data_IF_021683482047
#
_entry.id   IF_021683482047
#
_cell.length_a   1.000
_cell.length_b   1.000
_cell.length_c   1.000
_cell.angle_alpha   90.00
_cell.angle_beta   90.00
_cell.angle_gamma   90.00
#
_symmetry.space_group_name_H-M   'P 1'
#
loop_
_entity.id
_entity.type
_entity.pdbx_description
1 polymer ?
#
# COMPACT_ATOMS: atom_id res chain seq x y z
N UNK A 1 31.38 10.33 -41.60
CA UNK A 1 30.06 10.43 -41.14
C UNK A 1 29.35 8.54 -41.03
N UNK A 2 29.58 7.76 -42.31
CA UNK A 2 29.75 6.40 -41.98
C UNK A 2 30.07 5.56 -40.98
N UNK A 3 31.55 5.59 -40.89
CA UNK A 3 32.12 5.24 -39.53
C UNK A 3 31.47 5.16 -38.17
N UNK A 4 31.12 6.54 -37.89
CA UNK A 4 30.86 7.07 -36.74
C UNK A 4 28.90 6.06 -36.12
N UNK A 5 28.16 6.23 -37.39
CA UNK A 5 26.93 5.40 -37.21
C UNK A 5 27.00 4.04 -37.18
N UNK A 6 28.30 3.19 -37.30
CA UNK A 6 28.48 1.86 -37.04
C UNK A 6 29.07 1.51 -35.70
N UNK A 7 29.42 2.96 -35.27
CA UNK A 7 29.89 2.32 -33.84
C UNK A 7 28.60 2.90 -33.01
N UNK A 8 27.99 3.68 -33.03
CA UNK A 8 26.90 3.55 -31.85
C UNK A 8 25.91 2.45 -32.08
N UNK A 9 25.86 1.97 -33.35
CA UNK A 9 25.41 1.08 -33.40
C UNK A 9 25.60 -0.57 -32.96
N UNK A 10 27.28 -0.87 -33.16
CA UNK A 10 27.64 -1.43 -32.57
C UNK A 10 27.16 -1.94 -30.68
N UNK A 11 27.61 -0.85 -29.82
CA UNK A 11 27.07 -0.56 -28.77
C UNK A 11 25.51 -1.17 -28.78
N UNK A 12 24.76 -0.69 -29.15
CA UNK A 12 22.86 -1.17 -29.25
C UNK A 12 23.09 -2.28 -29.24
N UNK A 13 23.70 -3.19 -29.94
CA UNK A 13 23.77 -4.28 -30.36
C UNK A 13 24.26 -5.35 -28.68
N UNK A 14 25.08 -4.54 -27.13
CA UNK A 14 25.54 -5.01 -26.63
C UNK A 14 24.80 -5.44 -25.21
N UNK A 15 23.75 -4.71 -25.24
CA UNK A 15 22.58 -4.39 -23.86
C UNK A 15 21.14 -5.23 -24.56
N UNK A 16 20.69 -5.16 -25.12
CA UNK A 16 19.86 -5.97 -25.52
C UNK A 16 19.14 -7.12 -24.83
N UNK A 17 20.05 -7.77 -24.04
CA UNK A 17 19.60 -9.16 -23.07
C UNK A 17 19.66 -8.36 -21.32
N UNK A 18 19.64 -7.21 -21.58
CA UNK A 18 19.24 -6.57 -20.04
C UNK A 18 17.94 -6.19 -19.94
N UNK A 19 17.31 -5.99 -21.21
CA UNK A 19 15.78 -5.10 -21.45
C UNK A 19 14.79 -6.25 -20.89
N UNK A 20 14.82 -7.56 -21.36
CA UNK A 20 13.67 -8.04 -20.66
C UNK A 20 13.47 -8.55 -19.14
N UNK A 21 14.54 -8.64 -18.12
CA UNK A 21 14.58 -9.01 -16.91
C UNK A 21 14.26 -7.91 -16.22
N UNK A 22 14.90 -6.54 -17.07
CA UNK A 22 14.68 -4.99 -16.31
C UNK A 22 12.95 -4.61 -16.50
N UNK A 23 12.60 -5.13 -17.20
CA UNK A 23 11.05 -4.90 -17.83
C UNK A 23 10.22 -6.02 -17.48
N UNK A 24 10.45 -6.80 -17.01
CA UNK A 24 9.48 -8.01 -15.93
C UNK A 24 10.12 -7.49 -14.69
N UNK A 25 10.70 -6.68 -14.47
CA UNK A 25 10.71 -6.59 -12.72
C UNK A 25 9.86 -5.00 -12.81
N UNK A 26 10.11 -3.97 -13.44
CA UNK A 26 9.40 -2.84 -13.61
C UNK A 26 7.99 -2.53 -13.77
N UNK A 27 7.25 -3.98 -14.74
CA UNK A 27 6.02 -4.10 -15.31
C UNK A 27 5.10 -4.42 -14.26
N UNK A 28 5.34 -5.25 -13.08
CA UNK A 28 4.48 -5.50 -11.93
C UNK A 28 3.87 -4.82 -11.03
N UNK A 29 5.18 -3.77 -10.63
CA UNK A 29 5.40 -3.11 -9.82
C UNK A 29 4.40 -1.66 -10.60
N UNK A 30 4.62 -1.38 -12.06
CA UNK A 30 3.72 -0.19 -12.32
C UNK A 30 2.39 -0.99 -12.70
N UNK A 31 1.84 -2.21 -12.68
CA UNK A 31 0.38 -2.72 -12.62
C UNK A 31 -0.25 -2.35 -11.44
N UNK A 32 0.72 -3.11 -10.58
CA UNK A 32 0.12 -2.80 -9.03
C UNK A 32 0.18 -1.47 -8.18
N UNK A 33 0.86 -0.12 -9.14
CA UNK A 33 0.37 0.87 -8.52
C UNK A 33 -0.99 1.61 -9.21
N UNK A 34 -1.07 0.94 -10.62
CA UNK A 34 -2.09 1.20 -11.50
C UNK A 34 -3.32 0.84 -10.85
N UNK A 35 -3.83 -0.53 -10.35
CA UNK A 35 -4.46 -0.70 -9.87
C UNK A 35 -4.62 -0.22 -8.21
N UNK A 36 -4.02 0.06 -7.58
CA UNK A 36 -4.11 0.72 -6.40
C UNK A 36 -4.06 2.22 -6.36
N UNK A 37 -4.17 3.05 -7.87
CA UNK A 37 -3.47 4.55 -7.71
C UNK A 37 -4.29 5.49 -7.51
N UNK A 38 -5.96 5.37 -7.00
CA UNK A 38 -6.27 5.75 -5.72
C UNK A 38 -5.94 5.81 -4.63
N UNK A 39 -5.11 4.65 -4.00
CA UNK A 39 -4.87 4.00 -2.67
C UNK A 39 -3.50 5.13 -2.32
N UNK A 40 -2.58 4.71 -3.64
CA UNK A 40 -1.22 5.09 -3.65
C UNK A 40 -1.00 6.48 -4.18
N UNK A 41 0.33 6.88 -3.14
CA UNK A 41 1.19 8.00 -3.60
C UNK A 41 2.39 7.96 -4.81
N UNK A 42 2.74 8.67 -5.52
CA UNK A 42 3.62 8.55 -6.44
C UNK A 42 4.79 8.17 -5.92
N UNK A 43 4.89 8.23 -4.88
CA UNK A 43 6.69 8.18 -4.01
C UNK A 43 6.53 6.45 -3.75
N UNK A 44 5.87 5.65 -3.86
CA UNK A 44 5.43 4.43 -3.96
C UNK A 44 6.32 3.61 -4.73
N UNK A 45 6.74 3.62 -6.46
CA UNK A 45 7.23 3.66 -7.21
C UNK A 45 8.66 3.56 -6.84
N UNK A 46 8.92 4.54 -6.23
CA UNK A 46 11.13 4.66 -6.50
C UNK A 46 11.62 3.47 -5.72
N UNK A 47 11.04 3.08 -4.09
CA UNK A 47 12.03 1.45 -3.58
C UNK A 47 11.53 0.36 -4.56
N UNK A 48 10.49 0.05 -4.79
CA UNK A 48 10.19 -1.55 -5.17
C UNK A 48 11.14 -1.25 -6.92
N UNK A 49 10.64 -0.46 -7.77
CA UNK A 49 11.52 -0.26 -8.84
C UNK A 49 13.26 -0.06 -8.47
N UNK A 50 13.62 0.85 -7.84
CA UNK A 50 14.91 0.87 -7.09
C UNK A 50 15.47 -0.69 -7.19
N UNK A 51 15.21 -1.64 -6.19
CA UNK A 51 15.75 -2.91 -5.53
C UNK A 51 15.21 -3.91 -6.99
N UNK A 52 14.51 -3.56 -7.41
CA UNK A 52 14.11 -4.63 -8.78
C UNK A 52 14.98 -4.68 -9.74
N UNK A 53 15.47 -3.04 -10.49
CA UNK A 53 15.99 -3.04 -10.92
C UNK A 53 17.41 -3.43 -11.08
N UNK A 54 17.97 -3.48 -9.77
CA UNK A 54 19.31 -4.09 -9.12
C UNK A 54 19.32 -5.48 -9.24
N UNK A 55 18.44 -5.98 -8.21
CA UNK A 55 18.06 -7.34 -8.47
C UNK A 55 18.24 -7.75 -10.07
N UNK A 56 17.58 -7.42 -11.02
CA UNK A 56 17.47 -8.10 -12.04
C UNK A 56 18.82 -7.43 -13.06
N UNK A 57 19.48 -6.44 -13.02
CA UNK A 57 20.84 -6.35 -13.28
C UNK A 57 21.83 -7.27 -12.83
N UNK A 58 21.89 -7.21 -10.83
CA UNK A 58 22.81 -8.33 -10.76
C UNK A 58 22.69 -9.68 -10.93
N UNK A 59 21.38 -10.09 -10.87
CA UNK A 59 21.49 -11.50 -11.44
C UNK A 59 21.58 -11.82 -12.79
N UNK A 60 21.13 -11.06 -13.40
CA UNK A 60 22.02 -11.03 -15.16
C UNK A 60 23.05 -11.21 -14.92
N UNK A 61 23.61 -10.19 -14.43
CA UNK A 61 25.50 -10.42 -14.68
C UNK A 61 26.04 -11.77 -13.92
N UNK A 62 25.49 -11.97 -12.59
CA UNK A 62 25.73 -13.13 -12.51
C UNK A 62 25.66 -14.47 -12.93
N UNK A 63 24.27 -14.71 -13.40
CA UNK A 63 23.81 -15.57 -14.08
C UNK A 63 25.00 -15.56 -15.76
N UNK A 64 25.04 -14.58 -16.24
CA UNK A 64 25.99 -14.62 -17.08
C UNK A 64 27.26 -14.69 -17.42
N UNK A 65 27.71 -14.27 -16.28
CA UNK A 65 28.90 -15.30 -15.84
C UNK A 65 29.21 -16.86 -15.44
N UNK A 66 28.29 -16.99 -14.87
CA UNK A 66 28.48 -18.18 -14.68
C UNK A 66 27.76 -19.62 -16.48
N UNK A 67 26.66 -18.85 -16.72
CA UNK A 67 26.90 -19.97 -18.10
C UNK A 67 27.51 -19.22 -19.38
N UNK A 68 27.95 -18.27 -18.82
CA UNK A 68 28.80 -17.69 -20.19
C UNK A 68 28.11 -17.55 -21.55
N UNK A 69 26.28 -17.22 -21.32
CA UNK A 69 25.69 -16.95 -22.42
C UNK A 69 24.81 -15.53 -21.48
N UNK A 70 24.73 -14.54 -22.43
CA UNK A 70 23.78 -13.20 -21.99
C UNK A 70 22.71 -13.55 -22.06
N UNK A 71 22.36 -14.31 -23.48
CA UNK A 71 20.77 -15.24 -23.59
C UNK A 71 19.87 -15.57 -23.19
N UNK A 72 20.58 -16.97 -22.50
CA UNK A 72 20.43 -17.29 -21.29
C UNK A 72 19.87 -17.18 -20.16
N UNK A 73 21.14 -16.21 -19.65
CA UNK A 73 20.99 -15.58 -18.22
C UNK A 73 20.19 -14.86 -18.24
N UNK A 74 19.68 -13.70 -19.42
CA UNK A 74 18.10 -13.19 -19.77
C UNK A 74 16.88 -14.15 -19.00
N UNK A 75 17.12 -15.08 -20.18
CA UNK A 75 15.63 -15.58 -20.24
C UNK A 75 15.31 -16.36 -18.83
N UNK A 76 16.54 -17.10 -18.11
CA UNK A 76 16.08 -17.37 -16.90
C UNK A 76 15.75 -16.44 -15.51
N UNK A 77 16.74 -15.42 -15.76
CA UNK A 77 16.10 -14.37 -14.88
C UNK A 77 14.93 -13.59 -15.07
N UNK A 78 14.64 -13.11 -16.47
CA UNK A 78 13.07 -12.91 -16.74
C UNK A 78 12.19 -13.71 -16.27
N UNK A 79 12.53 -15.50 -16.32
CA UNK A 79 11.38 -16.40 -15.42
C UNK A 79 11.65 -15.96 -14.12
N UNK A 80 12.60 -15.81 -13.47
CA UNK A 80 12.98 -15.78 -12.15
C UNK A 80 11.59 -14.40 -11.49
N UNK A 81 12.00 -13.86 -12.20
CA UNK A 81 11.36 -12.11 -11.56
C UNK A 81 9.67 -12.41 -12.06
N UNK A 82 9.25 -13.09 -13.04
CA UNK A 82 7.78 -13.35 -13.17
C UNK A 82 7.67 -13.75 -12.45
N UNK A 83 8.16 -15.18 -11.96
CA UNK A 83 7.65 -16.25 -10.84
C UNK A 83 7.64 -15.37 -9.34
N UNK A 84 8.47 -14.43 -9.29
CA UNK A 84 8.60 -13.53 -8.12
C UNK A 84 7.45 -12.77 -7.79
N UNK A 85 7.39 -11.93 -8.56
CA UNK A 85 5.94 -11.16 -9.16
C UNK A 85 4.51 -11.97 -9.49
N UNK A 86 4.73 -12.90 -9.16
CA UNK A 86 2.87 -13.40 -9.46
C UNK A 86 2.70 -14.49 -8.83
N UNK A 87 3.92 -14.91 -7.87
CA UNK A 87 3.35 -16.06 -7.12
C UNK A 87 2.38 -15.76 -6.05
N UNK A 88 2.41 -14.41 -5.19
CA UNK A 88 1.34 -14.04 -4.16
C UNK A 88 0.22 -14.15 -4.90
N UNK A 89 -0.02 -13.33 -6.15
CA UNK A 89 -1.50 -13.74 -7.04
C UNK A 89 -1.80 -15.10 -7.10
N UNK A 90 -1.09 -15.89 -7.61
CA UNK A 90 -1.43 -17.36 -7.27
C UNK A 90 -1.86 -18.50 -6.25
N UNK A 91 -1.10 -18.08 -5.44
CA UNK A 91 -1.58 -18.54 -4.18
C UNK A 91 -2.51 -17.84 -3.53
N UNK A 92 -2.90 -16.81 -3.23
CA UNK A 92 -4.55 -15.84 -3.08
C UNK A 92 -5.53 -16.62 -3.91
N UNK A 93 -5.33 -16.82 -5.15
CA UNK A 93 -6.72 -17.02 -6.14
C UNK A 93 -6.75 -18.56 -5.76
N UNK A 94 -6.07 -19.70 -5.13
CA UNK A 94 -6.05 -20.79 -4.43
C UNK A 94 -6.29 -21.08 -3.66
N UNK A 95 -6.37 -20.05 -2.38
CA UNK A 95 -6.24 -20.60 -0.95
C UNK A 95 -7.54 -21.32 -0.61
N UNK A 96 -8.48 -20.79 -1.39
CA UNK A 96 -9.62 -21.43 -0.86
C UNK A 96 -9.99 -23.17 -2.05
N UNK A 97 -9.25 -23.64 -2.34
CA UNK A 97 -9.17 -24.66 -3.33
C UNK A 97 -8.39 -25.94 -3.32
N UNK A 98 -6.99 -25.18 -2.79
CA UNK A 98 -5.90 -26.00 -2.99
C UNK A 98 -5.45 -26.50 -0.88
N UNK A 99 -6.39 -27.22 -0.42
CA UNK A 99 -5.96 -27.39 0.80
C UNK A 99 -6.35 -29.11 0.72
N UNK A 100 -5.31 -29.83 1.29
CA UNK A 100 -5.44 -31.09 1.29
C UNK A 100 -4.91 -31.09 3.39
N UNK A 101 -5.85 -31.66 3.52
CA UNK A 101 -5.97 -32.24 5.24
C UNK A 101 -5.73 -33.56 4.90
N UNK A 102 -4.11 -33.83 5.82
CA UNK A 102 -3.63 -34.88 5.98
C UNK A 102 -4.37 -35.56 7.58
N UNK A 103 -3.93 -36.71 7.80
CA UNK A 103 -3.67 -37.49 9.19
C UNK A 103 -3.36 -36.51 9.77
N UNK A 104 -3.91 -37.03 11.76
CA UNK A 104 -3.75 -35.89 12.88
C UNK A 104 -3.96 -34.05 13.05
N UNK A 105 -4.95 -33.95 11.94
CA UNK A 105 -5.59 -32.46 12.08
C UNK A 105 -4.32 -31.48 11.22
N UNK A 106 -2.84 -32.49 10.51
CA UNK A 106 -1.92 -31.25 9.57
C UNK A 106 -2.87 -30.49 8.52
N UNK A 107 -2.95 -29.13 8.04
CA UNK A 107 -3.43 -29.21 6.88
C UNK A 107 -2.43 -28.63 5.65
N UNK A 108 -2.32 -28.68 4.95
CA UNK A 108 -1.34 -28.51 3.93
C UNK A 108 -2.05 -27.36 3.61
N UNK A 109 -1.36 -25.69 2.98
CA UNK A 109 -2.41 -24.82 2.53
C UNK A 109 -1.72 -24.87 1.18
N UNK A 110 -1.79 -24.08 0.10
CA UNK A 110 -1.59 -23.90 -0.98
C UNK A 110 0.06 -23.34 -1.31
N UNK A 111 0.26 -22.81 -0.16
CA UNK A 111 1.67 -22.25 -0.61
C UNK A 111 3.07 -23.63 -0.34
N UNK A 112 2.42 -25.03 0.62
CA UNK A 112 3.19 -25.61 0.50
C UNK A 112 3.09 -27.17 -0.42
N UNK A 113 2.24 -26.53 -1.80
CA UNK A 113 2.16 -27.26 -2.46
C UNK A 113 2.75 -26.57 -4.23
N UNK A 114 2.07 -25.49 -4.20
CA UNK A 114 2.98 -25.07 -4.87
C UNK A 114 4.24 -24.50 -5.35
N UNK A 115 5.02 -24.14 -4.15
CA UNK A 115 6.30 -24.12 -4.29
C UNK A 115 7.10 -25.27 -4.92
N UNK A 116 7.16 -26.78 -4.44
CA UNK A 116 7.31 -27.74 -5.14
C UNK A 116 7.08 -27.73 -6.21
N UNK A 117 5.60 -27.69 -6.82
CA UNK A 117 5.99 -27.87 -8.08
C UNK A 117 6.33 -26.54 -8.83
N UNK A 118 6.37 -25.21 -8.71
CA UNK A 118 6.84 -24.22 -9.63
C UNK A 118 8.04 -24.42 -9.61
N UNK A 119 8.95 -24.63 -8.39
CA UNK A 119 10.26 -24.98 -8.10
C UNK A 119 10.84 -25.88 -9.04
N UNK A 120 10.34 -27.59 -9.22
CA UNK A 120 10.02 -28.14 -10.44
C UNK A 120 9.89 -27.81 -11.82
N UNK A 121 9.03 -27.22 -11.72
CA UNK A 121 9.13 -26.43 -13.49
C UNK A 121 10.25 -25.84 -13.94
N UNK A 122 10.50 -24.41 -12.62
CA UNK A 122 11.88 -23.81 -13.07
C UNK A 122 13.17 -24.26 -13.73
N UNK A 123 12.95 -25.93 -12.91
CA UNK A 123 14.29 -26.55 -12.67
C UNK A 123 14.22 -26.98 -14.26
N UNK A 124 12.77 -27.46 -14.94
CA UNK A 124 13.24 -28.09 -16.10
C UNK A 124 12.76 -26.92 -17.27
N UNK A 125 12.84 -25.80 -16.69
CA UNK A 125 12.85 -25.16 -18.11
C UNK A 125 14.13 -24.45 -18.53
N UNK A 126 14.94 -23.98 -16.94
CA UNK A 126 15.99 -23.70 -16.96
C UNK A 126 17.09 -24.49 -17.58
N UNK A 127 17.12 -26.08 -17.23
CA UNK A 127 17.93 -27.20 -17.89
C UNK A 127 17.60 -27.11 -19.05
N UNK A 128 15.87 -26.91 -20.31
CA UNK A 128 15.72 -26.92 -21.65
C UNK A 128 16.44 -25.75 -22.08
N UNK A 129 16.40 -24.59 -21.27
CA UNK A 129 17.16 -23.03 -22.10
C UNK A 129 18.86 -23.40 -21.81
N UNK A 130 19.54 -23.90 -20.75
CA UNK A 130 20.74 -24.17 -20.70
C UNK A 130 21.19 -25.23 -21.56
N UNK A 131 20.47 -26.40 -22.01
CA UNK A 131 20.97 -27.42 -23.13
C UNK A 131 20.13 -26.81 -24.46
N UNK A 132 19.63 -25.96 -24.85
CA UNK A 132 19.28 -25.41 -26.08
C UNK A 132 20.47 -24.90 -26.73
N UNK A 133 20.46 -25.22 -28.16
CA UNK A 133 21.79 -25.05 -28.94
C UNK A 133 20.75 -24.22 -29.76
N UNK A 134 19.65 -23.94 -30.18
CA UNK A 134 18.97 -22.69 -30.81
C UNK A 134 19.56 -21.28 -30.34
N UNK A 135 18.99 -20.32 -31.58
CA UNK A 135 19.85 -18.51 -31.07
C UNK A 135 18.35 -18.52 -30.41
N UNK A 136 18.67 -18.05 -28.93
CA UNK A 136 17.57 -17.65 -28.51
C UNK A 136 16.72 -16.05 -28.55
N UNK A 137 17.67 -15.40 -29.21
CA UNK A 137 17.53 -14.15 -29.95
C UNK A 137 16.23 -13.93 -30.31
N UNK A 138 15.03 -14.55 -31.29
CA UNK A 138 13.91 -14.17 -31.34
C UNK A 138 13.15 -14.12 -30.12
N UNK A 139 13.38 -14.94 -29.28
CA UNK A 139 12.50 -15.17 -27.86
C UNK A 139 12.36 -13.88 -27.24
N UNK A 140 14.22 -13.45 -27.55
CA UNK A 140 14.16 -12.07 -26.23
C UNK A 140 14.29 -10.89 -27.05
N UNK A 141 13.73 -10.73 -28.41
CA UNK A 141 13.33 -9.22 -29.36
C UNK A 141 11.60 -9.56 -28.78
N UNK A 142 11.19 -10.58 -29.04
CA UNK A 142 9.92 -10.88 -28.87
C UNK A 142 9.75 -9.89 -27.33
N UNK A 143 9.96 -10.65 -26.30
CA UNK A 143 10.30 -10.61 -24.83
C UNK A 143 10.22 -9.46 -24.87
N UNK A 144 11.35 -8.24 -25.87
CA UNK A 144 11.77 -6.95 -25.06
C UNK A 144 10.43 -6.29 -26.04
N UNK A 145 9.89 -6.46 -27.11
CA UNK A 145 8.77 -5.50 -27.54
C UNK A 145 7.85 -5.77 -26.94
N UNK A 146 7.16 -7.06 -26.68
CA UNK A 146 6.36 -7.19 -25.45
C UNK A 146 6.28 -6.42 -24.02
N UNK A 147 7.08 -6.70 -23.37
CA UNK A 147 7.57 -5.85 -22.22
C UNK A 147 7.88 -4.06 -22.75
N UNK A 148 8.12 -3.69 -23.54
CA UNK A 148 8.38 -2.81 -23.67
C UNK A 148 6.69 -1.81 -23.65
N UNK A 149 6.00 -2.70 -24.94
CA UNK A 149 4.60 -2.48 -25.16
C UNK A 149 3.90 -2.16 -23.48
N UNK A 150 4.00 -3.02 -22.92
CA UNK A 150 3.15 -3.16 -21.52
C UNK A 150 3.70 -1.87 -20.89
N UNK A 151 5.04 -1.90 -20.56
CA UNK A 151 5.45 -0.82 -19.79
C UNK A 151 5.23 0.78 -20.08
N UNK A 152 5.38 0.79 -21.75
CA UNK A 152 5.00 2.06 -21.98
C UNK A 152 3.53 2.21 -21.67
N UNK A 153 2.80 1.07 -21.93
CA UNK A 153 0.98 1.24 -21.76
C UNK A 153 0.62 1.69 -20.13
N UNK A 154 1.25 0.92 -19.47
CA UNK A 154 1.32 1.31 -18.12
C UNK A 154 1.76 2.49 -17.93
N UNK A 155 2.85 2.92 -18.17
CA UNK A 155 3.39 4.75 -17.77
C UNK A 155 2.45 5.57 -18.70
N UNK A 156 1.93 5.48 -19.53
CA UNK A 156 0.77 6.51 -20.27
C UNK A 156 -0.50 6.56 -19.46
N UNK A 157 -0.74 5.44 -19.02
CA UNK A 157 -1.96 5.35 -18.54
C UNK A 157 -1.77 5.47 -16.62
N UNK A 158 -0.51 5.43 -15.98
CA UNK A 158 -0.53 6.13 -14.71
C UNK A 158 -0.33 7.58 -14.91
N UNK A 159 0.67 8.27 -16.21
CA UNK A 159 0.70 9.87 -16.24
C UNK A 159 -1.06 10.26 -16.46
N UNK A 160 -1.77 9.96 -17.00
CA UNK A 160 -3.02 10.55 -17.49
C UNK A 160 -4.04 10.16 -16.18
N UNK A 161 -3.96 9.04 -15.29
CA UNK A 161 -4.65 9.57 -14.49
C UNK A 161 -4.17 9.98 -13.29
N UNK A 162 -2.84 10.33 -12.83
CA UNK A 162 -2.14 11.05 -12.14
C UNK A 162 -2.51 12.40 -12.29
N UNK A 163 -2.37 13.00 -13.73
CA UNK A 163 -2.94 14.29 -14.18
C UNK A 163 -4.51 14.63 -13.62
N UNK A 164 -5.42 13.53 -13.92
CA UNK A 164 -6.89 13.89 -14.46
C UNK A 164 -7.21 13.45 -12.46
N UNK A 165 -6.31 13.01 -11.44
CA UNK A 165 -6.36 12.76 -9.74
C UNK A 165 -5.90 14.88 -9.27
N UNK A 166 -5.13 15.37 -10.13
CA UNK A 166 -4.24 16.92 -9.91
C UNK A 166 -5.22 17.99 -10.22
N UNK A 167 -6.20 17.77 -11.62
CA UNK A 167 -6.89 19.04 -11.49
C UNK A 167 -8.32 18.92 -11.26
N UNK A 168 -8.60 17.62 -10.44
CA UNK A 168 -9.59 17.22 -9.35
C UNK A 168 -10.02 18.19 -8.19
N UNK A 169 -8.92 19.51 -7.95
CA UNK A 169 -9.30 20.08 -6.55
C UNK A 169 -10.83 20.86 -6.64
N UNK A 170 -11.23 20.10 -5.56
CA UNK A 170 -12.25 21.14 -4.88
C UNK A 170 -12.46 22.49 -4.89
N UNK A 171 -13.12 23.12 -5.24
CA UNK A 171 -13.51 24.77 -4.92
C UNK A 171 -13.41 24.75 -3.69
N UNK A 172 -12.44 25.89 -3.23
CA UNK A 172 -12.16 25.70 -1.82
C UNK A 172 -13.48 26.10 -1.53
N UNK A 173 -13.74 26.03 0.00
CA UNK A 173 -14.98 26.52 1.13
C UNK A 173 -14.20 27.91 1.28
N UNK A 174 -15.65 28.80 0.81
CA UNK A 174 -15.62 30.24 1.03
C UNK A 174 -14.72 30.51 2.06
N UNK A 175 -13.95 31.64 2.03
CA UNK A 175 -13.24 32.24 3.15
C UNK A 175 -14.12 32.90 4.24
N UNK A 176 -14.58 32.31 5.01
CA UNK A 176 -15.16 33.06 6.13
C UNK A 176 -14.00 34.11 6.91
N UNK A 177 -14.87 34.88 7.11
CA UNK A 177 -13.63 36.79 7.53
C UNK A 177 -13.26 36.35 9.12
N UNK A 178 -12.10 36.19 8.99
CA UNK A 178 -11.07 36.29 10.36
C UNK A 178 -11.74 37.24 11.46
N UNK A 179 -13.12 36.70 11.80
CA UNK A 179 -13.23 37.37 13.26
C UNK A 179 -12.22 37.12 14.40
N UNK A 180 -11.52 37.74 14.85
CA UNK A 180 -10.64 37.87 16.28
C UNK A 180 -11.29 37.30 17.18
N UNK A 181 -11.43 35.76 16.85
CA UNK A 181 -12.08 35.39 18.45
C UNK A 181 -11.21 35.55 19.37
N UNK A 182 -11.34 35.79 20.45
CA UNK A 182 -10.59 36.14 21.63
C UNK A 182 -10.67 35.04 22.17
N UNK A 183 -9.28 34.07 22.21
CA UNK A 183 -8.88 32.73 22.65
C UNK A 183 -9.64 32.76 24.48
N UNK A 184 -10.92 31.61 24.24
CA UNK A 184 -11.20 32.05 25.77
C UNK A 184 -10.40 30.72 26.71
N UNK A 185 -10.11 31.32 27.53
CA UNK A 185 -8.81 31.08 28.79
C UNK A 185 -9.28 29.54 29.10
N UNK A 186 -10.42 29.26 29.45
CA UNK A 186 -11.11 27.54 29.77
C UNK A 186 -11.67 27.40 28.79
N UNK A 187 -10.67 26.26 27.61
CA UNK A 187 -11.70 25.34 26.70
C UNK A 187 -10.98 23.83 26.97
N UNK A 188 -11.79 22.62 27.17
CA UNK A 188 -11.25 21.63 27.31
C UNK A 188 -10.34 21.38 26.37
N UNK A 189 -9.59 20.21 26.39
CA UNK A 189 -8.82 19.58 25.56
C UNK A 189 -9.98 18.62 24.61
N UNK A 190 -9.65 18.32 23.59
CA UNK A 190 -10.42 17.27 22.79
C UNK A 190 -10.03 16.05 22.12
N UNK A 191 -10.46 14.95 22.54
CA UNK A 191 -9.89 13.90 22.09
C UNK A 191 -10.57 12.87 21.19
N UNK A 192 -10.63 12.67 19.74
CA UNK A 192 -11.32 12.41 19.13
C UNK A 192 -10.87 10.77 18.82
N UNK A 193 -11.22 9.79 19.34
CA UNK A 193 -10.58 8.71 18.97
C UNK A 193 -11.59 7.36 18.42
N UNK A 194 -11.34 7.07 16.68
CA UNK A 194 -12.01 6.25 15.72
C UNK A 194 -11.30 4.62 16.06
N UNK A 195 -12.27 3.57 16.42
CA UNK A 195 -11.47 2.67 16.12
C UNK A 195 -12.72 1.65 14.95
N UNK A 196 -11.37 1.55 14.03
CA UNK A 196 -12.20 0.93 12.95
C UNK A 196 -12.67 -0.66 12.41
N UNK A 197 -13.41 -0.34 11.82
CA UNK A 197 -14.09 -1.53 11.93
C UNK A 197 -15.16 -2.18 13.60
N UNK A 198 -15.30 -0.79 14.41
CA UNK A 198 -15.99 -1.60 15.72
C UNK A 198 -17.33 -1.42 15.22
N UNK A 199 -18.04 -2.52 15.53
CA UNK A 199 -19.38 -2.63 15.42
C UNK A 199 -20.27 -2.31 16.61
N UNK A 200 -21.30 -2.14 16.48
CA UNK A 200 -22.26 -1.39 17.78
C UNK A 200 -22.51 -3.36 18.71
N UNK A 201 -22.70 -3.09 19.89
CA UNK A 201 -23.11 -3.80 20.84
C UNK A 201 -24.10 -4.74 20.17
N UNK A 202 -25.23 -4.49 19.57
CA UNK A 202 -26.26 -5.12 19.11
C UNK A 202 -25.96 -6.25 18.01
N UNK A 203 -24.83 -5.66 17.07
CA UNK A 203 -24.38 -6.13 16.24
C UNK A 203 -23.29 -7.36 16.64
N UNK A 204 -22.61 -6.80 17.45
CA UNK A 204 -21.34 -8.19 17.98
C UNK A 204 -22.32 -8.87 18.65
N UNK A 205 -23.12 -8.85 19.38
CA UNK A 205 -24.04 -10.26 19.68
C UNK A 205 -24.99 -11.09 18.61
N UNK A 206 -25.46 -10.16 17.83
CA UNK A 206 -26.63 -10.91 16.80
C UNK A 206 -25.18 -11.69 15.82
N UNK A 207 -24.21 -10.96 15.45
CA UNK A 207 -23.41 -11.64 14.20
C UNK A 207 -22.35 -12.22 14.86
N UNK A 208 -21.93 -12.13 15.81
CA UNK A 208 -20.73 -12.78 16.01
C UNK A 208 -20.71 -13.47 17.63
N UNK A 209 -21.94 -13.84 17.83
CA UNK A 209 -22.20 -14.42 19.57
C UNK A 209 -21.46 -13.24 21.04
N UNK A 210 -21.01 -12.54 20.52
CA UNK A 210 -20.06 -11.53 21.55
C UNK A 210 -20.71 -10.66 22.16
N UNK A 211 -20.51 -10.71 23.79
CA UNK A 211 -21.32 -9.51 24.65
C UNK A 211 -20.24 -8.80 24.99
N UNK A 212 -20.66 -7.74 24.74
CA UNK A 212 -19.49 -6.31 24.76
C UNK A 212 -20.21 -5.48 25.92
N UNK A 213 -20.91 -5.89 26.55
CA UNK A 213 -21.70 -5.14 27.78
C UNK A 213 -20.46 -4.85 29.08
N UNK A 214 -19.75 -5.30 28.88
CA UNK A 214 -18.64 -4.95 30.21
C UNK A 214 -18.16 -3.50 29.88
N UNK A 215 -17.80 -3.68 28.04
CA UNK A 215 -16.95 -2.52 28.07
C UNK A 215 -17.99 -1.14 27.88
N UNK A 216 -19.32 -1.25 26.99
CA UNK A 216 -20.07 0.20 27.31
C UNK A 216 -20.23 0.66 28.76
N UNK A 217 -20.52 -0.57 30.11
CA UNK A 217 -20.83 -0.42 31.48
C UNK A 217 -19.54 0.34 31.70
N UNK A 218 -18.03 0.11 31.36
CA UNK A 218 -17.08 1.01 31.69
C UNK A 218 -17.10 2.28 31.41
N UNK A 219 -17.37 2.47 30.20
CA UNK A 219 -17.57 3.61 29.13
C UNK A 219 -18.22 4.57 30.35
N UNK A 220 -19.75 4.07 30.77
CA UNK A 220 -20.88 4.86 31.68
C UNK A 220 -20.25 5.10 32.68
N UNK A 221 -20.09 4.21 33.53
CA UNK A 221 -19.36 4.42 34.62
C UNK A 221 -18.17 5.66 34.62
N UNK A 222 -17.49 6.27 33.31
CA UNK A 222 -16.43 6.86 33.48
C UNK A 222 -16.89 8.28 33.11
N UNK A 223 -18.06 8.35 32.61
CA UNK A 223 -18.84 9.04 32.69
C UNK A 223 -19.28 9.43 31.08
N UNK A 224 -18.72 8.70 30.16
CA UNK A 224 -19.14 9.28 28.74
C UNK A 224 -21.09 8.20 28.40
N UNK A 225 -21.22 9.32 27.34
CA UNK A 225 -22.60 9.16 26.95
C UNK A 225 -22.54 7.81 25.64
N UNK A 226 -23.21 6.91 26.31
CA UNK A 226 -23.21 5.88 24.77
C UNK A 226 -24.69 6.00 24.29
N UNK A 227 -24.19 5.77 22.66
CA UNK A 227 -25.30 6.21 21.94
C UNK A 227 -25.92 4.89 21.08
N UNK A 228 -27.21 4.41 21.56
CA UNK A 228 -26.93 3.14 21.46
C UNK A 228 -27.71 2.69 20.25
N UNK A 229 -28.01 3.40 19.59
CA UNK A 229 -28.53 3.73 18.23
C UNK A 229 -27.69 4.35 17.24
N UNK A 230 -26.47 4.67 17.37
CA UNK A 230 -26.03 5.69 16.69
C UNK A 230 -25.09 5.02 15.12
N UNK A 231 -25.52 5.81 14.33
CA UNK A 231 -24.55 4.79 12.72
C UNK A 231 -23.63 6.36 12.36
N UNK A 232 -22.80 5.58 11.38
CA UNK A 232 -22.24 6.13 10.55
C UNK A 232 -22.71 6.82 9.23
N UNK A 233 -22.52 7.92 8.78
CA UNK A 233 -22.73 8.58 7.76
C UNK A 233 -23.00 7.46 6.49
N UNK A 234 -21.56 7.08 6.30
CA UNK A 234 -21.27 6.04 5.42
C UNK A 234 -21.09 4.77 6.00
N UNK A 235 -20.58 3.27 5.19
CA UNK A 235 -20.03 2.40 5.22
C UNK A 235 -18.83 2.33 5.18
N UNK A 236 -18.13 3.09 4.64
CA UNK A 236 -16.94 2.86 3.98
C UNK A 236 -15.93 3.93 4.54
N UNK A 237 -14.84 3.84 5.60
CA UNK A 237 -13.76 4.86 5.89
C UNK A 237 -13.87 6.42 5.37
N UNK A 238 -13.25 5.63 4.31
CA UNK A 238 -12.89 7.47 3.21
C UNK A 238 -14.19 7.93 3.18
N UNK A 239 -15.45 7.57 2.83
CA UNK A 239 -16.26 8.27 3.24
C UNK A 239 -17.42 9.27 4.41
N UNK A 240 -16.85 8.12 5.59
CA UNK A 240 -17.32 8.13 6.91
C UNK A 240 -16.60 9.26 7.67
N UNK A 241 -14.94 9.30 7.33
CA UNK A 241 -14.19 10.20 8.14
C UNK A 241 -14.44 11.39 7.54
N UNK A 242 -14.23 11.74 5.91
CA UNK A 242 -14.81 13.15 5.41
C UNK A 242 -15.99 13.50 5.96
N UNK A 243 -16.91 13.26 5.86
CA UNK A 243 -18.49 13.48 6.18
C UNK A 243 -18.36 14.18 7.63
N UNK A 244 -17.91 13.10 8.77
CA UNK A 244 -17.77 13.60 10.36
C UNK A 244 -17.00 15.06 9.92
N UNK A 245 -16.09 14.55 9.82
CA UNK A 245 -14.52 15.89 10.02
C UNK A 245 -15.07 17.07 9.19
N UNK A 246 -16.10 17.07 8.49
CA UNK A 246 -16.89 18.59 7.30
C UNK A 246 -17.93 18.86 7.92
N UNK A 247 -18.95 17.84 8.67
CA UNK A 247 -20.27 18.16 8.99
C UNK A 247 -21.69 18.25 8.09
N UNK A 248 -20.69 17.06 7.27
CA UNK A 248 -21.91 17.34 5.66
C UNK A 248 -22.02 15.90 5.09
N UNK A 249 -22.83 15.67 4.32
CA UNK A 249 -22.88 14.61 3.51
C UNK A 249 -22.26 15.14 2.50
N UNK A 250 -21.75 14.07 1.54
CA UNK A 250 -20.86 14.11 0.68
C UNK A 250 -21.30 13.07 -0.83
N UNK A 251 -22.92 13.93 -1.09
CA UNK A 251 -23.81 13.44 -2.12
C UNK A 251 -22.68 14.08 -3.58
N UNK A 252 -22.07 14.99 -3.37
CA UNK A 252 -21.27 15.91 -4.22
C UNK A 252 -20.21 15.03 -5.36
N UNK A 253 -19.59 14.08 -4.11
CA UNK A 253 -18.69 12.81 -4.98
C UNK A 253 -18.56 12.02 -5.77
N UNK A 254 -19.90 11.26 -5.30
CA UNK A 254 -20.76 10.43 -7.38
C UNK A 254 -20.73 10.95 -8.56
N UNK A 255 -20.96 12.85 -8.08
CA UNK A 255 -21.50 13.10 -9.09
C UNK A 255 -20.39 13.79 -10.04
N UNK A 256 -19.45 14.03 -8.76
CA UNK A 256 -18.14 14.72 -9.79
C UNK A 256 -16.88 14.04 -10.08
N UNK A 257 -16.81 12.07 -9.56
CA UNK A 257 -16.13 11.74 -9.62
C UNK A 257 -16.12 10.45 -10.13
N UNK A 258 -17.13 9.92 -10.64
CA UNK A 258 -18.02 8.74 -10.91
C UNK A 258 -17.99 7.76 -9.75
N UNK A 259 -18.44 6.62 -9.50
CA UNK A 259 -18.96 5.55 -8.76
C UNK A 259 -17.68 4.15 -8.95
N UNK A 260 -17.32 4.33 -10.03
CA UNK A 260 -16.08 3.61 -10.66
C UNK A 260 -15.02 3.70 -11.94
N UNK A 261 -13.72 3.43 -10.96
CA UNK A 261 -13.00 3.18 -10.33
C UNK A 261 -13.30 4.22 -9.13
N UNK A 262 -13.98 3.86 -7.58
CA UNK A 262 -13.86 4.93 -6.45
C UNK A 262 -12.81 6.05 -6.62
N UNK A 263 -12.68 7.54 -6.90
CA UNK A 263 -11.89 8.32 -6.59
C UNK A 263 -11.38 8.91 -5.11
N UNK A 264 -10.91 7.85 -4.35
CA UNK A 264 -10.87 8.30 -2.87
C UNK A 264 -10.08 10.06 -2.86
N UNK A 265 -9.34 10.06 -4.23
CA UNK A 265 -8.16 11.08 -4.11
C UNK A 265 -8.81 12.48 -3.39
N UNK A 266 -10.38 12.92 -3.83
CA UNK A 266 -11.22 14.01 -3.13
C UNK A 266 -12.18 13.41 -1.52
N UNK A 267 -12.22 12.59 -1.19
CA UNK A 267 -12.10 12.10 0.31
C UNK A 267 -10.85 12.26 1.01
N UNK A 268 -9.72 11.59 0.81
CA UNK A 268 -8.64 12.21 1.13
C UNK A 268 -8.17 13.77 1.40
N UNK A 269 -8.44 14.09 0.59
CA UNK A 269 -8.53 15.90 0.57
C UNK A 269 -9.00 16.59 1.48
N UNK A 270 -10.26 16.15 1.63
CA UNK A 270 -11.67 16.38 2.63
C UNK A 270 -11.11 15.98 4.07
N UNK A 271 -10.35 14.90 4.09
CA UNK A 271 -9.93 14.32 5.33
C UNK A 271 -9.03 15.77 5.71
N UNK A 272 -7.82 15.68 4.89
CA UNK A 272 -6.85 16.45 4.90
C UNK A 272 -6.93 17.73 5.42
N UNK A 273 -7.97 18.13 4.57
CA UNK A 273 -7.87 19.59 4.82
C UNK A 273 -9.76 20.15 5.15
N UNK A 274 -9.92 19.33 6.94
CA UNK A 274 -11.18 19.31 7.43
C UNK A 274 -11.66 20.30 7.87
N UNK A 275 -12.91 20.84 7.79
CA UNK A 275 -13.46 22.27 8.46
C UNK A 275 -13.46 21.86 10.35
N UNK A 276 -13.22 21.04 10.79
CA UNK A 276 -13.34 21.17 11.84
C UNK A 276 -12.15 21.43 13.15
N UNK A 277 -10.74 20.68 12.12
CA UNK A 277 -9.43 21.13 12.04
C UNK A 277 -9.25 22.53 12.12
N UNK A 278 -9.80 23.11 10.79
CA UNK A 278 -9.74 24.45 10.61
C UNK A 278 -10.54 25.47 11.62
N UNK A 279 -11.75 25.25 12.05
CA UNK A 279 -12.46 26.17 12.87
C UNK A 279 -12.00 25.89 14.65
N UNK A 280 -10.82 24.59 14.91
CA UNK A 280 -10.42 24.48 16.10
C UNK A 280 -9.20 25.56 15.79
N UNK A 281 -8.84 25.45 14.97
CA UNK A 281 -7.14 26.58 14.67
C UNK A 281 -7.90 27.95 14.65
N UNK A 282 -9.09 28.53 14.14
CA UNK A 282 -9.37 29.75 14.66
C UNK A 282 -10.07 29.79 15.67
N UNK A 283 -9.98 29.17 16.94
CA UNK A 283 -10.01 28.95 18.39
C UNK A 283 -9.12 28.83 19.19
N UNK A 284 -7.80 28.67 18.22
CA UNK A 284 -6.34 28.72 19.17
C UNK A 284 -6.03 27.11 19.18
N UNK A 285 -6.45 26.51 19.34
CA UNK A 285 -5.98 24.82 19.03
C UNK A 285 -5.01 24.02 18.46
N UNK A 286 -3.98 23.67 19.20
CA UNK A 286 -3.27 22.54 18.28
C UNK A 286 -3.84 21.82 17.67
N UNK A 287 -4.02 21.24 16.64
CA UNK A 287 -4.34 20.07 16.06
C UNK A 287 -3.17 19.04 16.20
N UNK A 288 -3.17 17.72 16.89
CA UNK A 288 -2.64 16.66 16.86
C UNK A 288 -3.07 15.38 15.99
N UNK A 289 -2.26 14.71 15.30
CA UNK A 289 -2.60 14.01 14.65
C UNK A 289 -2.05 12.59 14.98
N UNK A 290 -2.96 11.10 15.20
CA UNK A 290 -2.25 9.66 15.56
C UNK A 290 -2.38 9.16 14.79
N UNK A 291 -1.29 8.96 13.02
CA UNK A 291 -1.34 8.63 11.93
C UNK A 291 -1.78 7.03 12.33
N UNK A 292 -2.95 6.55 11.07
CA UNK A 292 -2.65 5.43 11.20
C UNK A 292 -2.14 4.50 10.11
N UNK A 293 -2.39 3.34 9.76
CA UNK A 293 -1.63 2.74 8.57
C UNK A 293 -2.35 3.39 6.92
N UNK A 294 -3.56 3.31 6.95
CA UNK A 294 -3.94 3.93 6.36
C UNK A 294 -3.55 5.64 5.53
N UNK A 295 -3.43 5.63 4.27
CA UNK A 295 -2.70 7.10 4.05
C UNK A 295 -3.59 7.93 3.87
N UNK A 296 -4.66 8.43 4.17
CA UNK A 296 -5.67 8.80 4.14
C UNK A 296 -5.67 10.10 5.68
N UNK A 297 -5.16 9.44 6.84
CA UNK A 297 -4.37 9.63 8.11
C UNK A 297 -3.56 9.77 8.07
N UNK A 298 -2.76 9.66 6.88
CA UNK A 298 -0.79 9.45 7.10
C UNK A 298 -0.45 10.91 7.08
N UNK A 299 0.67 10.99 5.69
CA UNK A 299 1.32 12.45 5.48
C UNK A 299 0.34 12.91 4.80
N UNK A 300 -0.61 12.92 4.63
CA UNK A 300 -1.61 14.00 3.96
C UNK A 300 -2.55 14.95 5.28
N UNK A 301 -2.32 14.52 5.85
CA UNK A 301 -3.20 14.98 7.12
C UNK A 301 -2.70 16.46 7.58
N UNK A 302 -3.40 17.67 7.37
CA UNK A 302 -2.81 18.85 7.64
C UNK A 302 -3.06 18.93 9.18
N UNK A 303 -2.07 18.47 10.45
CA UNK A 303 -1.95 18.63 11.82
C UNK A 303 -0.60 19.41 12.07
N UNK A 304 -0.64 19.76 13.11
CA UNK A 304 0.27 20.80 13.34
C UNK A 304 1.42 19.73 13.91
N UNK A 305 1.03 18.28 14.80
CA UNK A 305 1.77 17.14 15.29
C UNK A 305 1.30 16.50 14.26
N UNK A 306 2.15 15.85 14.14
CA UNK A 306 1.75 13.95 13.51
C UNK A 306 2.97 12.72 14.27
N UNK A 307 1.90 12.38 14.93
CA UNK A 307 2.50 11.03 15.47
C UNK A 307 2.47 10.01 14.75
N UNK A 308 3.35 9.38 13.94
CA UNK A 308 3.03 7.70 13.05
C UNK A 308 4.45 7.02 14.20
N UNK A 309 3.29 5.79 14.18
CA UNK A 309 4.68 4.58 15.06
C UNK A 309 5.47 3.89 14.00
N UNK A 310 6.57 3.58 14.44
CA UNK A 310 7.53 3.44 13.82
C UNK A 310 6.96 1.93 12.75
N UNK A 311 7.11 2.21 11.60
CA UNK A 311 6.59 0.84 10.81
C UNK A 311 7.94 -0.03 10.59
N UNK A 312 8.64 -1.10 11.51
CA UNK A 312 9.92 -1.88 11.94
C UNK A 312 8.84 -2.92 11.78
N UNK A 313 9.26 -3.91 10.94
CA UNK A 313 8.95 -5.28 10.41
C UNK A 313 10.38 -6.19 10.67
N UNK A 314 10.04 -7.02 11.66
CA UNK A 314 11.24 -8.32 12.44
C UNK A 314 10.93 -9.07 11.43
N UNK A 315 12.17 -8.86 10.21
CA UNK A 315 12.50 -10.15 9.21
C UNK A 315 13.15 -10.47 9.87
N UNK A 316 13.73 -11.88 9.69
CA UNK A 316 14.71 -13.15 10.51
C UNK A 316 15.92 -12.48 11.52
N UNK A 317 14.96 -11.86 12.57
CA UNK A 317 15.45 -11.03 13.80
C UNK A 317 16.01 -9.94 14.25
N UNK A 318 15.93 -8.74 12.86
CA UNK A 318 16.18 -8.01 12.03
C UNK A 318 15.03 -6.38 11.86
N UNK A 319 15.31 -5.50 12.78
CA UNK A 319 14.00 -4.51 12.31
C UNK A 319 14.52 -3.79 11.30
N UNK A 320 13.49 -3.99 10.06
CA UNK A 320 13.44 -3.48 8.88
C UNK A 320 12.33 -2.35 9.00
N UNK A 321 12.82 -0.92 8.53
CA UNK A 321 11.61 -0.12 8.35
C UNK A 321 11.44 -0.54 7.09
N UNK A 322 9.55 -0.53 6.18
CA UNK A 322 9.03 -0.83 5.26
C UNK A 322 7.21 -0.33 5.85
N UNK A 323 7.01 0.60 4.59
CA UNK A 323 5.85 1.24 5.00
C UNK A 323 4.47 -0.12 4.43
N UNK A 324 3.27 -0.08 5.05
CA UNK A 324 2.56 -0.96 4.89
C UNK A 324 1.80 -1.43 3.41
N UNK A 325 2.17 -0.05 2.39
CA UNK A 325 1.61 -0.47 1.14
C UNK A 325 3.01 -1.48 0.18
N UNK A 326 3.94 -0.84 0.86
CA UNK A 326 5.51 -1.71 0.39
C UNK A 326 5.19 -3.15 0.89
N UNK A 327 5.07 -3.79 1.89
CA UNK A 327 4.51 -4.94 2.54
C UNK A 327 3.46 -5.55 2.04
N UNK A 328 1.88 -4.93 1.82
CA UNK A 328 1.09 -5.44 0.86
C UNK A 328 1.27 -6.22 -0.45
N UNK A 329 2.40 -4.97 -1.40
CA UNK A 329 3.14 -5.48 -2.23
C UNK A 329 3.76 -6.43 -2.31
N UNK A 330 4.86 -5.98 -0.97
CA UNK A 330 5.46 -7.95 -1.04
C UNK A 330 4.85 -9.06 -0.59
N UNK A 331 3.76 -8.78 -0.32
CA UNK A 331 2.36 -9.98 -0.14
C UNK A 331 2.13 -10.57 -1.29
N UNK A 332 2.40 -9.82 -2.58
CA UNK A 332 1.65 -10.33 -3.71
C UNK A 332 2.86 -10.94 -4.46
N UNK A 333 3.90 -11.11 -3.99
CA UNK A 333 4.90 -12.09 -4.34
C UNK A 333 5.24 -13.41 -3.92
N UNK A 334 6.37 -13.73 -4.41
CA UNK A 334 7.25 -15.40 -3.45
C UNK A 334 7.36 -15.11 -2.49
N UNK A 335 7.49 -13.74 -1.88
CA UNK A 335 7.76 -13.71 -0.14
C UNK A 335 6.55 -13.57 0.48
N UNK A 336 5.46 -13.88 -0.19
CA UNK A 336 3.80 -13.90 0.34
C UNK A 336 3.70 -15.00 2.15
N UNK A 337 4.20 -16.20 1.45
CA UNK A 337 4.21 -16.81 3.05
C UNK A 337 5.25 -16.37 4.05
N UNK A 338 6.87 -16.29 4.25
CA UNK A 338 7.06 -15.00 4.93
C UNK A 338 6.63 -13.78 5.57
N UNK A 339 5.65 -13.28 4.78
CA UNK A 339 5.12 -12.01 4.99
C UNK A 339 4.22 -12.28 5.61
N UNK A 340 3.30 -13.28 5.35
CA UNK A 340 2.03 -13.38 6.22
C UNK A 340 2.51 -13.95 7.70
N UNK A 341 3.21 -14.11 7.99
CA UNK A 341 3.90 -14.72 9.50
C UNK A 341 4.14 -13.76 10.12
N UNK A 342 4.87 -12.80 9.61
CA UNK A 342 5.32 -11.58 10.60
C UNK A 342 4.57 -10.41 10.86
N UNK A 343 3.10 -10.16 9.64
CA UNK A 343 2.15 -9.11 9.29
C UNK A 343 1.56 -8.93 10.31
N UNK A 344 0.71 -9.67 11.24
CA UNK A 344 -0.14 -9.68 12.33
C UNK A 344 0.53 -8.71 13.82
N UNK A 345 1.94 -9.33 13.78
CA UNK A 345 2.87 -8.62 15.01
C UNK A 345 3.02 -7.54 14.79
N UNK A 346 3.73 -7.27 13.48
CA UNK A 346 3.85 -6.00 12.78
C UNK A 346 2.85 -4.87 13.51
N UNK A 347 1.80 -4.99 12.49
CA UNK A 347 0.44 -4.15 12.66
C UNK A 347 0.48 -3.72 14.35
N UNK A 348 -0.39 -5.16 15.38
CA UNK A 348 -0.03 -4.56 16.72
C UNK A 348 1.18 -3.74 17.21
N UNK A 349 1.91 -3.88 16.82
CA UNK A 349 3.52 -3.29 17.89
C UNK A 349 3.41 -1.84 17.19
N UNK A 350 2.80 -1.53 15.79
CA UNK A 350 2.59 0.22 15.25
C UNK A 350 1.35 0.72 16.30
N UNK A 351 0.30 0.17 16.27
CA UNK A 351 -0.93 0.14 17.49
C UNK A 351 -0.76 0.51 18.62
N UNK A 352 0.16 -0.21 19.07
CA UNK A 352 0.88 -0.23 20.10
C UNK A 352 1.36 0.90 20.55
N UNK A 353 2.58 1.37 19.59
CA UNK A 353 3.65 2.30 19.83
C UNK A 353 3.01 3.56 19.75
N UNK A 354 2.02 3.71 18.76
CA UNK A 354 0.94 4.95 19.10
C UNK A 354 0.42 5.33 20.36
N UNK A 355 -0.58 4.21 20.64
CA UNK A 355 -1.10 4.21 21.94
C UNK A 355 0.01 4.28 23.03
N UNK A 356 1.54 4.17 23.11
CA UNK A 356 2.52 4.56 24.25
C UNK A 356 2.53 5.87 24.29
N UNK A 357 2.53 7.06 22.94
CA UNK A 357 2.67 8.23 22.91
C UNK A 357 1.25 8.83 23.77
N UNK A 358 0.29 8.79 23.03
CA UNK A 358 -1.00 9.45 23.99
C UNK A 358 -1.05 9.69 25.61
N UNK A 359 -0.99 8.51 26.35
CA UNK A 359 -0.54 8.99 27.73
C UNK A 359 0.28 10.53 27.96
N UNK A 360 1.54 10.24 26.78
CA UNK A 360 2.13 11.57 27.33
C UNK A 360 1.78 13.29 26.83
N UNK A 361 0.81 13.26 25.80
CA UNK A 361 0.26 14.25 25.39
C UNK A 361 -0.63 15.50 26.18
N UNK A 362 -1.26 15.30 27.28
CA UNK A 362 -1.57 16.06 28.49
C UNK A 362 -0.42 16.62 29.28
N UNK A 363 1.36 16.30 29.28
CA UNK A 363 1.76 16.82 30.03
C UNK A 363 2.58 17.68 28.39
N UNK A 364 2.45 17.96 27.37
CA UNK A 364 3.27 18.52 26.87
C UNK A 364 3.55 20.15 26.86
N UNK A 365 3.98 20.67 26.73
CA UNK A 365 4.25 22.21 26.81
C UNK A 365 3.07 23.04 25.55
N UNK A 366 1.79 23.72 25.97
CA UNK A 366 1.26 24.28 25.24
C UNK A 366 0.29 25.52 26.14
N UNK A 367 -0.57 25.94 24.95
CA UNK A 367 -1.50 27.49 25.57
C UNK A 367 -2.20 26.62 26.39
N UNK A 368 -2.39 25.56 26.70
CA UNK A 368 -3.71 24.65 27.54
C UNK A 368 -3.19 23.83 27.91
N UNK A 369 -2.27 23.19 28.63
CA UNK A 369 -2.25 22.31 29.66
C UNK A 369 -1.86 23.00 31.14
N UNK A 370 -3.41 23.08 31.80
CA UNK A 370 -3.18 23.63 33.25
C UNK A 370 -4.01 22.64 34.18
#
# INVERSE_FOLDING_TARGET
>A
MIKIKKKIFSKTKSLYFFIPPVFAAIFPILSFYLTNISELSLKFIGRPIFYSIIAAVTGTLLLSALTRNKNKASLIVSLVLLIFFSYGYLSRSLNDKLFIQLPNNIVLGPDKILLPIIFGLFIIFSAKVLKSAKPLIRIIVFLNVSLLFLVSYLSIAIIKTEYQKKDSTLTQPTQLQNKNLIAQKNTPDIYYIILDGYAREDILQKFYDYDNSEFIKSLEKMGFYVADFSRSNYIHTYLSLPSTLNMRYLDELPEKYGTNPVDESAARKLISENEVSKKLKDYGYTIINFASSWEGTGEGYKADITYKGDEYFKILGKNIAIDEANIIFLQTTLLSPLIKEVWGDALRSRILATLQKLPTIPYQEGKKFT
#
